data_IF_313169805850
#
_entry.id   IF_313169805850
#
_cell.length_a   1.000
_cell.length_b   1.000
_cell.length_c   1.000
_cell.angle_alpha   90.00
_cell.angle_beta   90.00
_cell.angle_gamma   90.00
#
_symmetry.space_group_name_H-M   'P 1'
#
loop_
_entity.id
_entity.type
_entity.pdbx_description
1 polymer ?
#
# COMPACT_ATOMS: atom_id res chain seq x y z
N UNK A 1 -25.56 -24.99 8.35
CA UNK A 1 -24.93 -24.23 9.03
C UNK A 1 -23.82 -23.60 8.09
N UNK A 2 -23.70 -22.60 7.88
CA UNK A 2 -22.69 -21.75 6.34
C UNK A 2 -21.54 -22.08 7.67
N UNK A 3 -20.11 -22.60 6.87
CA UNK A 3 -19.35 -22.29 7.30
C UNK A 3 -18.77 -20.62 7.01
N UNK A 4 -18.30 -19.93 7.84
CA UNK A 4 -17.99 -18.60 7.56
C UNK A 4 -16.06 -18.69 7.71
N UNK A 5 -15.17 -17.97 6.75
CA UNK A 5 -14.11 -18.09 6.30
C UNK A 5 -13.58 -16.53 5.64
N UNK A 6 -13.24 -16.18 6.82
CA UNK A 6 -13.00 -14.35 6.93
C UNK A 6 -11.48 -14.45 6.77
N UNK A 7 -11.15 -13.95 5.37
CA UNK A 7 -9.70 -13.28 5.65
C UNK A 7 -8.87 -12.20 5.78
N UNK A 8 -9.58 -11.41 5.94
CA UNK A 8 -9.47 -10.04 6.36
C UNK A 8 -8.20 -10.09 7.82
N UNK A 9 -7.53 -9.51 8.35
CA UNK A 9 -6.73 -8.88 9.75
C UNK A 9 -7.35 -8.58 10.43
N UNK A 10 -6.72 -8.44 11.69
CA UNK A 10 -7.38 -7.63 13.18
C UNK A 10 -6.63 -6.75 13.28
N UNK A 11 -7.26 -5.99 14.55
CA UNK A 11 -6.57 -4.55 14.64
C UNK A 11 -7.18 -3.45 13.35
N UNK A 12 -5.83 -2.42 12.90
CA UNK A 12 -5.39 -1.92 12.14
C UNK A 12 -6.23 -2.31 11.44
N UNK A 13 -5.73 -3.68 10.57
CA UNK A 13 -6.37 -4.12 9.36
C UNK A 13 -7.32 -5.40 9.30
N UNK A 14 -8.16 -4.89 10.02
CA UNK A 14 -9.59 -5.56 10.19
C UNK A 14 -10.76 -4.92 9.11
N UNK A 15 -11.76 -5.55 8.94
CA UNK A 15 -12.43 -5.11 7.92
C UNK A 15 -13.27 -3.65 8.94
N UNK A 16 -13.75 -3.90 9.84
CA UNK A 16 -14.23 -2.73 10.78
C UNK A 16 -13.59 -1.61 10.45
N UNK A 17 -11.74 -1.87 10.77
CA UNK A 17 -10.80 -0.66 11.17
C UNK A 17 -10.88 -0.24 9.37
N UNK A 18 -11.09 -1.04 8.98
CA UNK A 18 -10.72 0.01 7.16
C UNK A 18 -11.88 0.08 6.97
N UNK A 19 -12.93 -0.36 7.16
CA UNK A 19 -14.03 0.91 7.15
C UNK A 19 -14.40 2.13 7.32
N UNK A 20 -14.12 1.85 9.00
CA UNK A 20 -13.79 3.00 9.58
C UNK A 20 -13.44 4.52 8.81
N UNK A 21 -11.96 4.14 8.65
CA UNK A 21 -11.30 4.65 8.27
C UNK A 21 -11.71 5.56 6.61
N UNK A 22 -12.13 4.14 6.10
CA UNK A 22 -13.12 4.74 4.53
C UNK A 22 -13.50 5.98 4.93
N UNK A 23 -14.68 6.11 5.82
CA UNK A 23 -16.15 6.66 5.86
C UNK A 23 -15.11 8.54 6.61
N UNK A 24 -14.05 7.83 7.14
CA UNK A 24 -13.40 9.29 7.59
C UNK A 24 -13.05 9.73 6.93
N UNK A 25 -12.14 9.22 5.29
CA UNK A 25 -11.39 9.83 4.84
C UNK A 25 -12.51 10.70 3.29
N UNK A 26 -13.53 9.78 3.18
CA UNK A 26 -14.33 10.15 2.59
C UNK A 26 -15.16 11.35 3.05
N UNK A 27 -15.34 11.66 4.06
CA UNK A 27 -15.68 12.99 4.37
C UNK A 27 -14.84 14.30 4.60
N UNK A 28 -13.83 13.47 4.73
CA UNK A 28 -12.45 14.85 4.78
C UNK A 28 -12.01 15.21 2.94
N UNK A 29 -11.72 13.76 2.24
CA UNK A 29 -11.15 13.90 0.88
C UNK A 29 -12.09 13.85 -0.44
N UNK A 30 -13.34 13.32 0.04
CA UNK A 30 -14.24 13.07 -0.75
C UNK A 30 -13.87 11.60 -1.29
N UNK A 31 -15.21 10.89 -2.17
CA UNK A 31 -15.07 9.51 -2.66
C UNK A 31 -16.61 9.65 -3.28
N UNK A 32 -15.89 8.85 -4.94
CA UNK A 32 -16.47 8.23 -5.75
C UNK A 32 -17.32 6.88 -6.09
N UNK A 33 -17.29 6.54 -4.50
CA UNK A 33 -17.68 5.14 -4.10
C UNK A 33 -18.72 5.39 -2.82
N UNK A 34 -19.75 4.72 -2.95
CA UNK A 34 -21.05 4.85 -2.01
C UNK A 34 -19.94 3.69 -0.40
N UNK A 35 -19.82 3.18 -1.13
CA UNK A 35 -19.24 1.69 -0.08
C UNK A 35 -18.18 1.06 0.19
N UNK A 36 -17.24 0.98 0.84
CA UNK A 36 -16.53 0.04 0.62
C UNK A 36 -16.94 -1.56 1.03
N UNK A 37 -16.78 -2.24 0.48
CA UNK A 37 -17.43 -3.65 0.92
C UNK A 37 -16.45 -4.51 0.34
N UNK A 38 -16.50 -5.58 1.49
CA UNK A 38 -15.57 -7.23 1.06
C UNK A 38 -16.10 -7.61 -0.05
N UNK A 39 -15.58 -8.50 -1.22
CA UNK A 39 -15.67 -9.55 -1.89
C UNK A 39 -16.26 -10.44 -1.31
N UNK A 40 -17.47 -11.44 -1.54
CA UNK A 40 -17.98 -12.31 -0.91
C UNK A 40 -18.57 -13.69 -1.66
N UNK A 41 -17.85 -14.51 -1.69
CA UNK A 41 -17.88 -15.85 -2.46
C UNK A 41 -18.63 -16.73 -1.82
N UNK A 42 -20.11 -17.53 -2.09
CA UNK A 42 -20.75 -18.49 -1.12
C UNK A 42 -20.60 -19.83 -2.54
N UNK A 43 -20.29 -20.76 -1.73
CA UNK A 43 -20.35 -22.43 -2.61
C UNK A 43 -20.31 -23.53 -1.28
N UNK A 44 -21.13 -24.44 -1.90
CA UNK A 44 -21.39 -25.33 -0.99
C UNK A 44 -21.34 -25.56 0.74
N UNK A 45 -22.39 -24.69 1.09
CA UNK A 45 -22.08 -24.19 2.67
C UNK A 45 -21.05 -23.40 3.63
N UNK A 46 -20.46 -22.99 2.17
CA UNK A 46 -19.17 -22.05 2.75
C UNK A 46 -19.10 -20.85 2.23
N UNK A 47 -19.12 -20.06 3.33
CA UNK A 47 -18.68 -18.43 2.98
C UNK A 47 -17.37 -17.89 2.91
N UNK A 48 -16.59 -17.50 1.54
CA UNK A 48 -15.27 -16.40 1.60
C UNK A 48 -15.85 -15.14 1.76
N UNK A 49 -15.04 -14.58 2.58
CA UNK A 49 -15.22 -13.03 2.86
C UNK A 49 -13.23 -12.79 2.36
N UNK A 50 -13.37 -11.99 1.27
CA UNK A 50 -12.02 -11.84 0.77
C UNK A 50 -11.34 -10.56 1.60
N UNK A 51 -10.23 -10.29 1.10
CA UNK A 51 -9.83 -9.18 2.23
C UNK A 51 -9.81 -7.67 1.31
N UNK A 52 -10.39 -6.91 2.39
CA UNK A 52 -11.16 -5.81 1.98
C UNK A 52 -10.21 -5.12 1.58
N UNK A 53 -8.98 -5.25 1.75
CA UNK A 53 -7.64 -4.45 0.79
C UNK A 53 -8.19 -4.88 -0.78
N UNK A 54 -8.88 -5.86 -0.78
CA UNK A 54 -8.62 -6.52 -2.69
C UNK A 54 -9.42 -4.90 -3.01
N UNK A 55 -11.12 -4.17 -2.13
CA UNK A 55 -11.73 -3.10 -2.56
C UNK A 55 -11.29 -1.87 -2.21
N UNK A 56 -10.18 -1.50 -1.90
CA UNK A 56 -9.31 -0.07 -1.40
C UNK A 56 -8.63 -0.37 -3.34
N UNK A 57 -7.93 -1.22 -3.76
CA UNK A 57 -6.90 -1.51 -4.38
C UNK A 57 -8.25 -1.09 -5.86
N UNK A 58 -9.27 -1.59 -6.05
CA UNK A 58 -10.08 -1.42 -7.32
C UNK A 58 -11.01 0.03 -6.87
N UNK A 59 -10.77 0.82 -5.43
CA UNK A 59 -11.12 2.10 -5.42
C UNK A 59 -10.03 2.67 -5.97
N UNK A 60 -8.79 2.40 -5.80
CA UNK A 60 -7.76 3.16 -6.16
C UNK A 60 -7.49 2.97 -7.81
N UNK A 61 -7.47 1.95 -8.26
CA UNK A 61 -7.91 2.04 -9.89
C UNK A 61 -8.66 3.18 -10.28
N UNK A 62 -10.13 3.35 -9.32
CA UNK A 62 -11.11 4.22 -9.80
C UNK A 62 -10.57 5.61 -9.97
N UNK A 63 -9.09 6.04 -8.99
CA UNK A 63 -8.83 7.03 -8.80
C UNK A 63 -9.82 7.62 -7.37
N UNK A 64 -10.28 6.97 -6.81
CA UNK A 64 -10.89 7.55 -5.42
C UNK A 64 -10.14 7.94 -4.29
N UNK A 65 -10.11 9.19 -3.43
CA UNK A 65 -9.19 10.00 -2.76
C UNK A 65 -9.36 8.84 -1.39
N UNK A 66 -10.54 8.84 -0.98
CA UNK A 66 -10.22 7.79 0.17
C UNK A 66 -9.60 6.36 0.37
N UNK A 67 -10.01 5.75 -1.20
CA UNK A 67 -8.86 4.43 -1.04
C UNK A 67 -7.55 4.88 -1.64
N UNK A 68 -7.28 5.69 -2.35
CA UNK A 68 -6.11 6.20 -2.00
C UNK A 68 -5.16 6.67 -1.11
N UNK A 69 -5.73 7.46 -0.29
CA UNK A 69 -5.14 7.53 1.49
C UNK A 69 -4.94 6.16 1.81
N UNK A 70 -6.22 5.41 1.90
CA UNK A 70 -5.84 4.05 2.56
C UNK A 70 -4.73 2.95 1.78
N UNK A 71 -4.58 3.48 0.78
CA UNK A 71 -3.32 2.52 -0.14
C UNK A 71 -1.97 3.18 0.44
N UNK A 72 -1.94 4.43 0.48
CA UNK A 72 -1.01 5.26 1.44
C UNK A 72 -0.09 4.41 2.48
N UNK A 73 -1.29 4.44 3.46
CA UNK A 73 -1.58 3.86 4.45
C UNK A 73 -0.73 2.22 4.50
N UNK A 74 -1.37 1.52 3.82
CA UNK A 74 -0.93 0.44 3.68
C UNK A 74 0.72 0.11 3.14
N UNK A 75 1.08 1.23 2.60
CA UNK A 75 2.71 0.73 2.02
C UNK A 75 3.02 1.27 3.03
N UNK A 76 3.10 2.64 3.97
CA UNK A 76 3.40 2.45 5.33
C UNK A 76 3.76 1.75 6.27
N UNK A 77 2.41 1.01 6.49
CA UNK A 77 2.46 0.39 7.46
C UNK A 77 2.36 -1.42 6.88
N UNK A 78 3.50 -1.58 6.06
CA UNK A 78 3.59 -2.69 4.99
C UNK A 78 4.14 -3.93 6.36
N UNK A 79 5.04 -3.93 6.93
CA UNK A 79 5.71 -4.85 8.05
C UNK A 79 4.32 -5.12 9.08
N UNK A 80 3.75 -4.60 9.18
CA UNK A 80 2.64 -4.78 10.43
C UNK A 80 0.96 -5.79 9.65
N UNK A 81 1.15 -5.22 8.28
CA UNK A 81 0.15 -5.81 7.95
C UNK A 81 0.19 -7.36 7.03
N UNK A 82 -1.30 -7.84 7.89
CA UNK A 82 -1.16 -9.18 7.99
C UNK A 82 -1.25 -10.14 6.38
N UNK A 83 -0.85 -9.43 6.05
CA UNK A 83 -1.43 -10.47 4.03
C UNK A 83 -0.13 -10.46 3.24
N UNK A 84 -0.02 -11.15 2.29
CA UNK A 84 0.88 -11.30 1.48
C UNK A 84 1.65 -10.56 0.71
N UNK A 85 2.42 -11.22 -0.03
CA UNK A 85 3.53 -10.35 -1.34
C UNK A 85 2.21 -10.05 -2.27
N UNK A 86 1.45 -10.61 -2.66
CA UNK A 86 0.66 -10.45 -3.93
C UNK A 86 -0.45 -9.19 -3.42
N UNK A 87 -1.13 -9.14 -2.21
CA UNK A 87 -1.77 -7.66 -1.65
C UNK A 87 -1.00 -6.54 -1.68
N UNK A 88 0.39 -6.84 -0.73
CA UNK A 88 1.13 -5.68 -0.67
C UNK A 88 1.64 -5.04 -1.94
N UNK A 89 1.87 -5.89 -2.86
CA UNK A 89 2.03 -6.06 -4.72
C UNK A 89 1.21 -5.30 -5.19
N UNK A 90 -0.04 -5.79 -5.21
CA UNK A 90 -1.20 -4.95 -5.95
C UNK A 90 -1.43 -3.72 -5.34
N UNK A 91 -1.17 -3.32 -4.24
CA UNK A 91 -1.52 -1.79 -3.56
C UNK A 91 -0.48 -0.89 -4.57
N UNK A 92 0.79 -1.29 -4.07
CA UNK A 92 2.09 -0.29 -4.92
C UNK A 92 1.76 -0.30 -6.41
N UNK A 93 0.86 -1.46 -7.69
CA UNK A 93 0.72 -1.53 -8.52
C UNK A 93 -0.04 -0.31 -8.86
N UNK A 94 -1.59 -0.47 -8.04
CA UNK A 94 -2.89 0.31 -8.11
C UNK A 94 -2.00 1.81 -7.89
N UNK A 95 -1.41 2.43 -7.05
CA UNK A 95 -1.02 3.95 -6.41
C UNK A 95 -0.08 4.17 -7.65
N UNK A 96 0.82 3.37 -8.49
CA UNK A 96 1.88 3.26 -9.44
C UNK A 96 0.99 4.00 -10.80
N UNK A 97 0.06 3.56 -10.63
CA UNK A 97 -1.28 4.00 -11.91
C UNK A 97 -1.85 5.15 -11.97
N UNK A 98 -1.46 5.47 -10.56
CA UNK A 98 -2.67 6.97 -10.47
C UNK A 98 -1.90 7.88 -9.69
N UNK A 99 -0.56 8.13 -9.91
CA UNK A 99 0.42 8.76 -8.97
C UNK A 99 0.19 10.60 -9.39
N UNK A 100 -0.35 10.86 -10.70
CA UNK A 100 -1.11 12.20 -10.96
C UNK A 100 -2.18 12.30 -9.98
N UNK A 101 -2.75 11.75 -9.09
CA UNK A 101 -3.62 11.39 -8.29
C UNK A 101 -3.33 11.92 -6.89
N UNK A 102 -1.90 11.80 -6.76
CA UNK A 102 -1.43 12.01 -5.24
C UNK A 102 -0.97 13.17 -4.88
N UNK A 103 -0.81 13.46 -3.51
CA UNK A 103 -0.75 15.03 -3.12
C UNK A 103 0.48 15.03 -2.74
N UNK A 104 1.63 16.25 -2.90
CA UNK A 104 2.34 15.91 -2.42
C UNK A 104 2.70 15.24 -1.15
N UNK A 105 2.19 15.35 0.11
CA UNK A 105 2.17 14.98 1.39
C UNK A 105 2.15 13.40 0.97
N UNK A 106 1.26 13.06 0.48
CA UNK A 106 1.09 11.56 0.17
C UNK A 106 2.89 10.73 -0.61
N UNK A 107 2.91 11.45 -1.65
CA UNK A 107 4.70 11.20 -2.40
C UNK A 107 5.43 11.26 -1.53
N UNK A 108 5.48 12.15 -0.42
CA UNK A 108 6.45 12.24 0.02
C UNK A 108 6.31 11.13 1.40
N UNK A 109 5.20 10.82 1.61
CA UNK A 109 5.22 9.74 2.71
C UNK A 109 5.67 8.28 2.03
N UNK A 110 4.99 8.02 0.81
CA UNK A 110 5.85 7.20 0.17
C UNK A 110 7.10 6.89 -0.30
N UNK A 111 7.61 8.42 -0.25
CA UNK A 111 9.39 8.34 -0.71
C UNK A 111 10.51 8.24 0.50
N UNK A 112 9.46 8.17 2.35
CA UNK A 112 10.12 8.56 2.93
C UNK A 112 10.16 6.94 3.42
N UNK A 113 9.00 6.20 3.27
CA UNK A 113 8.93 4.49 3.99
C UNK A 113 9.61 3.94 2.75
N UNK A 114 10.33 4.31 1.54
CA UNK A 114 11.00 3.21 0.81
C UNK A 114 12.82 3.89 1.17
N UNK A 115 12.84 5.30 1.65
CA UNK A 115 13.85 5.51 1.86
C UNK A 115 14.38 4.91 3.59
N UNK A 116 13.20 4.52 4.52
CA UNK A 116 13.77 4.02 5.68
C UNK A 116 13.65 2.61 5.42
N UNK A 117 12.85 1.69 4.46
CA UNK A 117 13.23 0.38 4.37
C UNK A 117 14.56 0.46 4.28
N UNK A 118 15.12 1.01 2.81
CA UNK A 118 16.59 0.87 2.57
C UNK A 118 17.43 1.14 4.00
N UNK A 119 17.18 2.25 4.30
CA UNK A 119 18.35 2.23 5.56
C UNK A 119 18.20 1.32 6.70
N UNK A 120 17.01 0.46 7.03
CA UNK A 120 16.65 -0.41 7.60
C UNK A 120 17.43 -1.76 6.89
N UNK A 121 17.84 -2.02 6.06
CA UNK A 121 17.85 -3.02 5.18
C UNK A 121 16.49 -4.19 4.99
N UNK A 122 15.33 -3.72 4.77
CA UNK A 122 14.05 -4.26 5.19
C UNK A 122 14.05 -4.35 3.90
N UNK A 123 14.10 -5.36 2.99
CA UNK A 123 13.75 -5.52 1.34
C UNK A 123 12.84 -7.13 1.19
N UNK A 124 11.68 -6.59 1.72
CA UNK A 124 10.87 -8.08 1.34
C UNK A 124 10.84 -7.89 -0.50
N UNK A 125 10.31 -9.35 -0.56
CA UNK A 125 9.74 -9.45 -2.52
C UNK A 125 9.45 -8.62 -2.85
N UNK A 126 8.13 -7.89 -1.78
CA UNK A 126 7.17 -7.10 -2.79
C UNK A 126 8.12 -5.34 -3.00
N UNK A 127 8.80 -5.12 -2.47
CA UNK A 127 9.58 -4.13 -2.04
C UNK A 127 10.43 -3.67 -3.44
N UNK A 128 10.49 -4.46 -4.62
CA UNK A 128 9.95 -3.81 -5.85
C UNK A 128 9.51 -3.14 -6.42
N UNK A 129 8.38 -3.34 -5.99
CA UNK A 129 6.96 -2.38 -6.37
C UNK A 129 7.06 -1.35 -5.89
N UNK A 130 7.52 -1.04 -4.42
CA UNK A 130 7.91 -0.31 -3.72
C UNK A 130 8.86 1.08 -4.34
N UNK A 131 9.73 0.31 -4.92
CA UNK A 131 10.70 1.16 -5.95
C UNK A 131 9.92 1.28 -6.75
N UNK A 132 9.44 1.02 -7.75
CA UNK A 132 8.90 1.43 -8.93
C UNK A 132 7.85 2.25 -8.85
N UNK A 133 7.08 2.25 -7.66
CA UNK A 133 6.51 3.48 -7.25
C UNK A 133 6.73 4.90 -6.89
N UNK A 134 8.32 4.74 -6.00
CA UNK A 134 8.77 5.75 -5.39
C UNK A 134 9.66 6.51 -6.77
N UNK A 135 10.19 5.44 -7.47
CA UNK A 135 10.57 6.24 -9.11
C UNK A 135 10.04 7.09 -10.16
N UNK A 136 8.94 6.47 -10.07
CA UNK A 136 7.77 7.09 -10.65
C UNK A 136 6.93 8.50 -10.23
N UNK A 137 7.24 8.34 -8.83
CA UNK A 137 6.95 9.62 -8.24
C UNK A 137 8.10 10.85 -8.24
N UNK A 138 9.50 10.16 -7.72
CA UNK A 138 10.68 10.60 -8.18
C UNK A 138 11.51 10.74 -6.80
N UNK A 139 12.14 10.85 -6.65
CA UNK A 139 13.07 9.71 -5.16
C UNK A 139 14.63 11.23 -4.81
N UNK A 140 14.16 12.31 -5.79
CA UNK A 140 15.39 12.80 -5.27
C UNK A 140 15.60 13.35 -3.96
N UNK A 141 14.90 13.79 -3.25
CA UNK A 141 14.62 14.58 -2.45
C UNK A 141 15.19 13.39 -0.86
N UNK A 142 15.27 12.14 -1.09
CA UNK A 142 15.42 11.28 -0.61
C UNK A 142 16.74 10.78 -0.65
N UNK A 143 17.16 10.90 -1.60
CA UNK A 143 18.60 10.18 -2.04
C UNK A 143 19.75 10.58 -1.16
N UNK A 144 19.62 12.15 -0.77
CA UNK A 144 21.23 12.30 0.04
C UNK A 144 20.51 11.81 1.53
N UNK A 145 19.66 11.70 1.92
CA UNK A 145 19.46 11.12 3.25
C UNK A 145 19.74 9.34 3.29
N UNK A 146 19.30 8.61 2.23
CA UNK A 146 19.23 7.18 2.14
C UNK A 146 20.85 7.10 2.07
N UNK A 147 21.73 7.78 1.30
CA UNK A 147 23.07 7.64 0.86
C UNK A 147 23.67 8.43 2.09
N UNK A 148 23.25 8.80 3.22
CA UNK A 148 24.28 9.25 4.50
C UNK A 148 23.43 7.95 5.60
N UNK A 149 22.84 7.62 4.99
CA UNK A 149 22.35 6.58 6.31
C UNK A 149 22.12 5.04 6.21
N UNK A 150 21.71 4.85 5.30
CA UNK A 150 22.55 2.99 4.31
C UNK A 150 23.80 2.94 4.59
N UNK A 151 23.87 1.89 4.60
CA UNK A 151 24.58 0.97 4.39
C UNK A 151 25.29 0.54 3.25
N UNK A 152 25.76 1.47 1.92
CA UNK A 152 26.36 1.56 1.25
C UNK A 152 27.37 0.22 0.28
N UNK A 153 27.18 -0.52 0.75
CA UNK A 153 28.38 -1.59 1.29
C UNK A 153 27.11 -2.77 1.02
N UNK A 154 26.11 -3.02 1.39
CA UNK A 154 25.45 -3.59 0.94
C UNK A 154 24.68 -3.74 -0.20
N UNK A 155 24.95 -5.03 -1.63
CA UNK A 155 24.74 -5.16 -2.69
C UNK A 155 23.48 -4.44 -3.19
N UNK A 156 21.96 -5.25 -2.30
CA UNK A 156 21.20 -5.06 -2.48
C UNK A 156 20.34 -3.53 -2.18
N UNK A 157 21.28 -2.88 -1.09
CA UNK A 157 21.05 -1.35 -0.81
C UNK A 157 21.50 -0.99 -2.40
N UNK A 158 22.71 -0.97 -2.69
CA UNK A 158 23.32 -0.15 -3.89
C UNK A 158 22.26 -0.27 -5.22
N UNK A 159 21.62 -1.72 -4.78
CA UNK A 159 20.83 -2.01 -6.15
C UNK A 159 20.01 -1.17 -6.57
N UNK A 160 19.17 -1.01 -5.58
CA UNK A 160 17.61 -0.76 -5.00
C UNK A 160 18.09 1.24 -5.40
N UNK A 161 18.73 1.15 -4.82
CA UNK A 161 19.32 3.10 -4.77
C UNK A 161 19.66 3.36 -6.38
N UNK A 162 20.22 2.58 -7.49
CA UNK A 162 20.90 2.61 -8.46
C UNK A 162 19.59 2.79 -9.28
N UNK A 163 18.22 2.02 -9.10
CA UNK A 163 17.04 1.77 -9.35
C UNK A 163 15.91 2.83 -9.20
N UNK A 164 16.66 3.82 -8.40
CA UNK A 164 15.92 4.89 -7.51
C UNK A 164 16.32 6.41 -8.28
N UNK A 165 17.52 6.08 -8.88
CA UNK A 165 18.01 7.76 -9.33
C UNK A 165 18.31 7.14 -10.93
N UNK A 166 18.29 6.64 -11.52
CA UNK A 166 18.68 5.68 -13.18
C UNK A 166 16.78 5.60 -13.79
#
# INVERSE_FOLDING_TARGET
MIEIRDYNGKGRWSRESIERRFESYSKTLGTTINNLEAQIHEENSIRWIYPMVNSVVVGIEKQDPACIELGVELIEDSDSMPFGLILKSNVARALRRVTDHLTEEQQSRIRTRVGDMLIARYMPREFIQYVKLARKIGFSEEISRVRSDADLKDGWVQHYLDRLTN
#
